data_IF_162502850855
#
_entry.id   IF_162502850855
#
_cell.length_a   1.000
_cell.length_b   1.000
_cell.length_c   1.000
_cell.angle_alpha   90.00
_cell.angle_beta   90.00
_cell.angle_gamma   90.00
#
_symmetry.space_group_name_H-M   'P 1'
#
loop_
_entity.id
_entity.type
_entity.pdbx_description
1 polymer ?
#
# COMPACT_ATOMS: atom_id res chain seq x y z
N UNK A 1 -9.44 6.53 -7.55
CA UNK A 1 -8.31 7.40 -7.68
C UNK A 1 -7.37 6.57 -7.27
N UNK A 2 -7.39 5.52 -5.87
CA UNK A 2 -5.78 5.23 -5.73
C UNK A 2 -5.78 3.91 -6.19
N UNK A 3 -6.94 3.12 -6.86
CA UNK A 3 -6.48 1.87 -7.65
C UNK A 3 -6.10 1.99 -8.84
N UNK A 4 -6.61 3.59 -9.34
CA UNK A 4 -5.36 3.72 -10.82
C UNK A 4 -4.41 4.52 -10.37
N UNK A 5 -3.81 5.04 -9.70
CA UNK A 5 -2.36 4.81 -9.02
C UNK A 5 -1.55 3.84 -8.30
N UNK A 6 -1.81 2.85 -8.10
CA UNK A 6 -1.72 1.99 -7.68
C UNK A 6 -1.46 0.54 -9.19
N UNK A 7 -2.10 0.96 -10.19
CA UNK A 7 -2.03 0.39 -11.12
C UNK A 7 -1.03 0.80 -12.18
N UNK A 8 -0.83 2.16 -12.39
CA UNK A 8 0.07 2.75 -12.49
C UNK A 8 1.65 3.00 -12.15
N UNK A 9 1.78 2.92 -10.82
CA UNK A 9 2.89 2.26 -10.15
C UNK A 9 3.17 0.96 -10.15
N UNK A 10 2.34 -0.20 -10.33
CA UNK A 10 2.80 -1.34 -10.71
C UNK A 10 3.02 -2.19 -12.35
N UNK A 11 2.48 -0.97 -12.77
CA UNK A 11 3.02 -1.06 -14.56
C UNK A 11 4.46 -0.92 -14.62
N UNK A 12 4.72 0.45 -13.97
CA UNK A 12 6.16 1.50 -14.15
C UNK A 12 7.40 -0.34 -13.49
N UNK A 13 6.69 -0.74 -12.75
CA UNK A 13 7.94 -1.64 -11.59
C UNK A 13 8.06 -3.00 -12.81
N UNK A 14 6.43 -3.42 -13.70
CA UNK A 14 6.55 -4.25 -14.36
C UNK A 14 7.76 -3.79 -15.59
N UNK A 15 7.47 -2.50 -16.13
CA UNK A 15 8.48 -1.93 -17.17
C UNK A 15 10.15 -1.81 -16.84
N UNK A 16 9.99 -1.55 -15.87
CA UNK A 16 11.14 -1.89 -14.92
C UNK A 16 12.44 -2.44 -15.08
N UNK A 17 11.69 -4.28 -14.57
CA UNK A 17 12.00 -4.94 -14.68
C UNK A 17 12.02 -6.25 -16.20
N UNK A 18 11.14 -5.60 -16.81
CA UNK A 18 11.57 -6.41 -17.92
C UNK A 18 12.97 -5.54 -18.96
N UNK A 19 12.91 -4.38 -18.47
CA UNK A 19 13.98 -3.73 -19.31
C UNK A 19 15.38 -4.28 -18.94
N UNK A 20 15.14 -4.57 -17.14
CA UNK A 20 16.22 -4.83 -17.15
C UNK A 20 16.74 -6.67 -17.45
N UNK A 21 16.09 -7.49 -17.03
CA UNK A 21 15.84 -8.47 -17.65
C UNK A 21 15.59 -9.20 -19.35
N UNK A 22 16.41 -9.17 -20.34
CA UNK A 22 16.19 -9.80 -21.30
C UNK A 22 15.35 -11.00 -22.17
N UNK A 23 15.38 -12.05 -21.12
CA UNK A 23 14.33 -12.79 -20.74
C UNK A 23 12.90 -12.81 -19.86
N UNK A 24 11.71 -13.76 -20.69
CA UNK A 24 10.40 -12.79 -20.11
C UNK A 24 10.11 -13.64 -19.21
N UNK A 25 10.27 -15.47 -18.90
CA UNK A 25 10.21 -16.03 -17.89
C UNK A 25 11.05 -15.40 -16.31
N UNK A 26 12.07 -14.86 -16.20
CA UNK A 26 13.50 -14.39 -15.46
C UNK A 26 12.07 -13.11 -15.09
N UNK A 27 11.68 -12.56 -16.36
CA UNK A 27 11.02 -10.61 -15.93
C UNK A 27 9.51 -11.06 -14.95
N UNK A 28 8.92 -12.58 -15.32
CA UNK A 28 7.33 -12.68 -14.78
C UNK A 28 7.90 -12.90 -13.71
N UNK A 29 8.34 -13.93 -13.15
CA UNK A 29 8.86 -14.68 -11.94
C UNK A 29 9.40 -13.13 -11.01
N UNK A 30 10.32 -12.34 -11.24
CA UNK A 30 10.79 -11.54 -10.22
C UNK A 30 9.70 -10.22 -10.49
N UNK A 31 8.50 -10.08 -11.08
CA UNK A 31 7.51 -9.23 -11.13
C UNK A 31 6.74 -9.64 -10.21
N UNK A 32 6.43 -11.26 -10.15
CA UNK A 32 5.00 -11.72 -9.46
C UNK A 32 5.71 -12.14 -8.19
N UNK A 33 7.02 -12.12 -7.98
CA UNK A 33 7.42 -12.55 -6.29
C UNK A 33 7.57 -10.85 -5.67
N UNK A 34 7.75 -9.66 -6.65
CA UNK A 34 8.01 -8.73 -5.63
C UNK A 34 6.60 -7.82 -5.44
N UNK A 35 5.53 -8.20 -6.27
CA UNK A 35 3.99 -8.31 -5.97
C UNK A 35 3.63 -8.67 -4.85
N UNK A 36 4.15 -10.10 -4.98
CA UNK A 36 3.96 -11.22 -3.72
C UNK A 36 4.31 -10.60 -2.62
N UNK A 37 5.38 -10.06 -2.73
CA UNK A 37 6.16 -9.45 -1.29
C UNK A 37 5.43 -8.16 -0.45
N UNK A 38 5.33 -7.16 -1.78
CA UNK A 38 4.61 -5.82 -1.38
C UNK A 38 3.52 -6.61 -0.91
N UNK A 39 2.19 -7.63 -0.97
CA UNK A 39 0.90 -7.62 -0.45
C UNK A 39 1.22 -8.58 1.49
N UNK A 40 2.58 -8.90 1.34
CA UNK A 40 3.12 -9.13 2.74
C UNK A 40 3.37 -8.00 3.78
N UNK A 41 4.32 -7.20 3.32
CA UNK A 41 4.57 -5.76 3.43
C UNK A 41 3.19 -4.83 3.62
N UNK A 42 2.39 -4.85 2.83
CA UNK A 42 1.34 -3.53 2.82
C UNK A 42 0.71 -3.03 4.11
N UNK A 43 0.75 -3.87 5.04
CA UNK A 43 -0.38 -3.28 6.40
C UNK A 43 -1.45 -4.29 6.29
N UNK A 44 -2.12 -4.87 5.36
CA UNK A 44 -3.27 -6.01 5.35
C UNK A 44 -2.99 -6.96 6.26
N UNK A 45 -1.86 -7.85 5.62
CA UNK A 45 -1.94 -9.19 6.63
C UNK A 45 -1.02 -8.99 7.86
N UNK A 46 -0.31 -8.28 8.32
CA UNK A 46 0.06 -7.72 9.35
C UNK A 46 0.46 -6.07 9.74
N UNK A 47 0.13 -5.62 10.83
CA UNK A 47 -0.12 -4.41 10.74
C UNK A 47 1.44 -3.66 11.23
N UNK A 48 1.90 -2.38 10.63
CA UNK A 48 2.84 -1.68 10.50
C UNK A 48 3.31 -1.60 11.83
N UNK A 49 2.52 -1.37 12.91
CA UNK A 49 2.71 -1.49 14.47
C UNK A 49 3.68 -2.81 15.05
N UNK A 50 3.62 -3.92 14.06
CA UNK A 50 4.34 -5.70 14.64
C UNK A 50 5.59 -5.54 13.83
N UNK A 51 5.54 -4.75 12.98
CA UNK A 51 6.59 -5.06 11.68
C UNK A 51 8.10 -4.88 12.67
N UNK A 52 9.08 -6.00 12.62
CA UNK A 52 10.32 -5.29 12.86
C UNK A 52 11.47 -4.33 12.01
N UNK A 53 12.28 -3.82 12.95
CA UNK A 53 12.90 -2.67 11.85
C UNK A 53 12.97 -2.75 10.96
N UNK A 54 13.76 -3.99 10.34
CA UNK A 54 14.30 -4.52 8.86
C UNK A 54 12.87 -4.40 7.85
N UNK A 55 12.18 -4.79 8.09
CA UNK A 55 10.95 -5.06 7.39
C UNK A 55 10.56 -3.70 7.26
N UNK A 56 10.11 -2.42 8.23
CA UNK A 56 9.58 -1.80 8.14
C UNK A 56 9.92 -0.01 7.50
N UNK A 57 11.58 -0.75 7.08
CA UNK A 57 12.40 0.11 6.82
C UNK A 57 12.73 -0.11 5.05
N UNK A 58 13.25 -1.22 4.94
CA UNK A 58 13.05 -1.68 3.98
C UNK A 58 11.99 -2.10 2.84
N UNK A 59 11.21 -2.63 3.20
CA UNK A 59 10.00 -3.34 2.31
C UNK A 59 8.88 -2.46 2.75
N UNK A 60 8.11 -1.63 3.51
CA UNK A 60 7.26 -1.04 3.77
C UNK A 60 7.00 -0.19 3.16
N UNK A 61 8.27 0.87 3.32
CA UNK A 61 8.46 2.44 2.48
C UNK A 61 8.71 2.69 1.19
N UNK A 62 9.23 1.37 0.73
CA UNK A 62 9.45 1.20 -0.95
C UNK A 62 7.95 0.82 -1.74
N UNK A 63 6.81 0.40 -0.83
CA UNK A 63 5.72 -0.29 -0.97
C UNK A 63 4.49 0.23 -1.17
N UNK A 64 5.05 0.41 -2.51
CA UNK A 64 3.94 1.48 -3.19
C UNK A 64 1.86 1.07 -2.82
N UNK A 65 2.03 -0.64 -3.27
CA UNK A 65 0.56 -1.10 -1.94
C UNK A 65 0.34 -0.45 -1.11
N UNK A 66 1.27 -0.36 -0.11
CA UNK A 66 1.35 0.16 1.52
C UNK A 66 0.32 1.40 1.71
N UNK A 67 0.76 2.45 0.70
CA UNK A 67 0.27 3.98 0.44
C UNK A 67 -1.17 3.90 -0.13
N UNK A 68 -1.57 2.85 -1.04
CA UNK A 68 -2.22 2.43 -1.82
C UNK A 68 -3.31 1.78 -0.83
N UNK A 69 -3.35 1.34 0.14
CA UNK A 69 -4.05 0.73 1.21
C UNK A 69 -4.55 1.54 2.51
N UNK A 70 -3.47 2.36 2.53
CA UNK A 70 -3.58 3.42 3.85
C UNK A 70 -4.69 4.42 2.83
N UNK A 71 -4.83 4.89 1.65
CA UNK A 71 -5.55 5.56 1.08
C UNK A 71 -6.78 4.99 0.96
N UNK A 72 -6.87 4.28 0.68
CA UNK A 72 -8.18 3.14 0.59
C UNK A 72 -8.90 3.22 2.25
N UNK A 73 -8.37 2.78 3.10
CA UNK A 73 -8.79 2.57 4.08
C UNK A 73 -9.20 4.12 4.98
N UNK A 74 -8.77 4.89 4.56
CA UNK A 74 -8.68 6.13 5.10
C UNK A 74 -10.16 6.91 4.41
N UNK A 75 -10.27 6.81 3.16
CA UNK A 75 -11.21 7.18 2.56
C UNK A 75 -12.77 6.13 2.19
N UNK A 76 -12.65 5.25 2.99
CA UNK A 76 -14.02 4.57 2.95
C UNK A 76 -14.05 4.45 4.94
N UNK A 77 -13.63 4.70 5.55
CA UNK A 77 -13.20 4.18 7.22
C UNK A 77 -13.33 5.69 7.50
N UNK A 78 -13.15 6.65 7.05
CA UNK A 78 -13.18 8.58 7.63
C UNK A 78 -14.28 8.82 7.99
N UNK A 79 -15.64 8.72 7.34
CA UNK A 79 -16.72 9.12 8.16
C UNK A 79 -17.56 8.28 8.09
N UNK A 80 -17.77 6.91 7.72
CA UNK A 80 -18.62 5.78 7.70
C UNK A 80 -18.83 5.13 9.35
N UNK A 81 -20.26 4.70 9.72
CA UNK A 81 -20.18 4.27 11.26
C UNK A 81 -20.63 2.67 10.59
N UNK A 82 -20.34 1.91 11.41
CA UNK A 82 -20.44 0.33 11.58
C UNK A 82 -21.38 -0.01 12.29
N UNK A 83 -22.44 -1.09 12.75
CA UNK A 83 -22.91 -2.10 13.71
C UNK A 83 -22.28 -3.03 14.39
N UNK A 84 -22.58 -3.06 15.78
CA UNK A 84 -21.80 -4.35 16.16
C UNK A 84 -22.68 -5.14 15.90
N UNK A 85 -22.01 -6.42 16.41
CA UNK A 85 -22.74 -7.69 16.45
C UNK A 85 -23.95 -8.00 17.72
N UNK A 86 -24.65 -9.47 17.62
CA UNK A 86 -25.51 -9.59 18.82
C UNK A 86 -24.74 -9.60 19.85
N UNK A 87 -25.25 -8.69 20.93
CA UNK A 87 -24.67 -8.49 22.11
C UNK A 87 -23.42 -7.57 22.09
N UNK A 88 -24.22 -6.34 21.78
CA UNK A 88 -23.04 -5.18 21.84
C UNK A 88 -21.35 -5.74 21.38
N UNK A 89 -21.17 -6.84 20.73
CA UNK A 89 -19.90 -7.19 20.95
C UNK A 89 -18.61 -6.53 19.42
N UNK A 90 -17.87 -5.37 19.48
CA UNK A 90 -17.22 -4.81 18.47
C UNK A 90 -15.33 -5.96 18.70
N UNK A 91 -15.54 -5.69 17.25
CA UNK A 91 -13.85 -6.07 17.26
C UNK A 91 -13.18 -5.24 17.03
N UNK A 92 -13.23 -3.72 16.85
CA UNK A 92 -12.43 -3.59 17.66
C UNK A 92 -12.89 -2.18 18.18
N UNK A 93 -12.57 -1.22 19.43
CA UNK A 93 -12.86 -0.34 20.80
C UNK A 93 -12.80 0.91 19.53
N UNK A 94 -13.80 1.18 19.94
CA UNK A 94 -14.57 3.08 18.86
C UNK A 94 -15.02 3.59 20.25
N UNK A 95 -15.35 5.03 20.16
CA UNK A 95 -15.85 5.59 21.22
C UNK A 95 -17.08 5.98 20.95
N UNK A 96 -17.71 5.17 19.98
CA UNK A 96 -19.57 4.94 19.56
C UNK A 96 -19.98 3.04 20.29
N UNK A 97 -19.04 2.46 20.96
CA UNK A 97 -19.21 1.28 21.31
C UNK A 97 -20.39 0.85 22.57
N UNK A 98 -20.82 2.65 23.05
CA UNK A 98 -21.93 2.23 24.39
C UNK A 98 -22.84 1.92 23.39
N UNK A 99 -22.80 2.75 21.83
CA UNK A 99 -24.27 2.89 21.21
C UNK A 99 -24.34 1.48 20.42
N UNK A 100 -23.04 0.21 20.94
CA UNK A 100 -23.42 -1.01 19.92
C UNK A 100 -23.05 -0.32 18.21
N UNK A 101 -22.10 0.28 17.80
CA UNK A 101 -21.93 1.26 16.83
C UNK A 101 -20.36 1.33 16.90
N UNK A 102 -19.78 1.36 16.09
CA UNK A 102 -17.96 1.27 15.41
C UNK A 102 -17.88 2.38 14.74
N UNK A 103 -17.24 3.91 15.09
CA UNK A 103 -16.51 4.92 14.12
C UNK A 103 -15.49 4.05 13.02
N UNK A 104 -15.71 4.55 11.94
CA UNK A 104 -14.84 3.69 11.76
C UNK A 104 -13.37 4.53 11.22
N UNK A 105 -13.16 5.53 12.06
CA UNK A 105 -12.15 6.18 12.63
C UNK A 105 -11.17 5.76 13.71
N UNK A 106 -12.34 4.49 14.57
CA UNK A 106 -11.57 3.49 15.86
C UNK A 106 -10.93 2.43 15.03
N UNK A 107 -11.19 2.14 13.59
CA UNK A 107 -10.98 1.33 13.14
C UNK A 107 -9.00 1.27 12.65
N UNK A 108 -9.49 2.97 11.60
CA UNK A 108 -8.00 3.60 11.59
C UNK A 108 -7.12 3.58 12.27
N UNK A 109 -7.78 4.07 13.16
CA UNK A 109 -6.56 4.01 14.97
C UNK A 109 -6.13 2.57 15.56
N UNK A 110 -6.95 1.99 15.28
CA UNK A 110 -6.28 0.59 15.37
C UNK A 110 -5.22 -0.36 14.35
N UNK A 111 -5.34 0.33 13.01
CA UNK A 111 -4.37 -0.06 12.17
C UNK A 111 -3.56 1.33 12.62
N UNK A 112 -2.90 1.79 12.85
CA UNK A 112 -2.26 3.40 13.13
C UNK A 112 -2.01 4.21 11.80
N UNK A 113 -3.33 4.39 11.58
CA UNK A 113 -3.32 5.41 10.21
C UNK A 113 -4.26 6.30 10.63
N UNK A 114 -3.01 7.49 10.31
CA UNK A 114 -3.63 8.89 10.77
C UNK A 114 -4.67 9.38 9.46
N UNK A 115 -6.05 10.56 9.66
CA UNK A 115 -6.68 11.08 8.99
C UNK A 115 -6.14 11.86 8.19
N UNK A 116 -6.14 12.50 7.12
CA UNK A 116 -6.11 13.96 6.60
C UNK A 116 -4.46 14.34 6.35
N UNK A 117 -3.42 12.64 5.53
CA UNK A 117 -2.76 12.50 5.32
C UNK A 117 -2.61 12.40 3.61
N UNK A 118 -3.24 11.96 3.18
CA UNK A 118 -3.92 11.97 1.35
C UNK A 118 -2.89 12.21 0.82
N UNK A 119 -2.96 13.90 0.95
CA UNK A 119 -1.75 14.22 0.05
C UNK A 119 -0.42 13.92 -0.14
N UNK A 120 -0.28 13.78 1.41
CA UNK A 120 1.16 13.24 1.45
C UNK A 120 1.31 11.72 0.30
N UNK A 121 0.57 11.24 0.98
CA UNK A 121 0.76 9.60 -0.11
C UNK A 121 0.55 9.94 -1.19
N UNK A 122 -0.39 10.46 -1.78
CA UNK A 122 -0.46 10.74 -3.36
C UNK A 122 0.62 11.28 -4.10
N UNK A 123 1.64 11.99 -3.43
CA UNK A 123 2.71 12.64 -3.91
C UNK A 123 3.54 11.64 -3.90
N UNK A 124 3.87 10.54 -2.73
CA UNK A 124 5.20 9.69 -2.01
C UNK A 124 5.19 8.45 -3.53
N UNK A 125 3.34 7.97 -3.69
CA UNK A 125 3.09 7.34 -4.83
C UNK A 125 3.29 7.53 -5.96
N UNK A 126 3.55 9.23 -6.53
CA UNK A 126 3.38 9.51 -7.97
C UNK A 126 5.40 9.67 -7.99
N UNK A 127 5.70 9.74 -6.52
CA UNK A 127 7.20 10.07 -6.97
C UNK A 127 8.44 8.73 -7.24
N UNK A 128 7.60 7.81 -6.63
CA UNK A 128 8.03 6.02 -6.56
C UNK A 128 7.62 5.85 -8.24
N UNK A 129 6.09 6.15 -8.54
CA UNK A 129 6.51 5.86 -9.91
C UNK A 129 7.44 6.87 -11.30
N UNK A 130 7.46 8.14 -10.54
CA UNK A 130 8.54 8.49 -11.62
C UNK A 130 9.98 7.96 -11.71
N UNK A 131 10.58 7.83 -10.47
CA UNK A 131 11.57 7.00 -9.75
C UNK A 131 11.64 6.01 -10.89
N UNK A 132 11.01 4.52 -10.75
CA UNK A 132 10.44 3.49 -11.64
C UNK A 132 10.44 3.71 -12.91
N UNK A 133 9.98 4.65 -13.64
CA UNK A 133 9.90 4.99 -15.06
C UNK A 133 11.47 5.59 -15.60
N UNK A 134 12.16 6.47 -14.43
CA UNK A 134 13.50 6.99 -14.84
C UNK A 134 14.36 5.78 -14.89
N UNK A 135 14.34 4.78 -13.76
CA UNK A 135 15.20 3.75 -14.02
C UNK A 135 14.87 2.90 -15.48
N UNK A 136 13.61 2.53 -15.25
CA UNK A 136 13.53 1.78 -16.51
C UNK A 136 13.92 2.75 -17.97
N UNK A 137 13.75 3.49 -18.14
CA UNK A 137 14.43 4.23 -19.19
C UNK A 137 15.85 4.35 -19.20
N UNK A 138 16.23 4.27 -17.71
CA UNK A 138 17.79 4.30 -17.71
C UNK A 138 18.54 2.98 -18.24
N UNK A 139 17.96 2.07 -17.62
CA UNK A 139 18.18 0.58 -18.14
C UNK A 139 18.38 0.52 -19.68
N UNK A 140 17.33 0.56 -20.63
CA UNK A 140 17.44 0.95 -21.77
C UNK A 140 17.89 1.96 -22.24
N UNK A 141 18.61 2.72 -21.73
CA UNK A 141 20.09 3.15 -22.28
C UNK A 141 20.87 2.87 -22.78
N UNK A 142 21.65 2.33 -20.88
CA UNK A 142 22.70 1.49 -20.99
C UNK A 142 22.42 0.21 -21.55
N UNK A 143 21.67 -0.38 -22.23
CA UNK A 143 21.56 -1.39 -23.06
C UNK A 143 21.53 -1.26 -24.39
N UNK A 144 21.30 0.14 -25.11
CA UNK A 144 21.83 0.41 -26.25
C UNK A 144 22.80 0.88 -26.32
N UNK A 145 23.90 1.06 -25.53
CA UNK A 145 25.32 1.40 -25.71
C UNK A 145 26.69 -0.07 -25.55
#
# INVERSE_FOLDING_TARGET
MWLFLDLLAAESLVVLIASLFPNFVIALALTAFTNGLWMCVGGFMVSPTVLNVFWRYVFHYIDYQAYVFQGMMVNEFATRTFECGSGCQCMFASDLASECKIAGVGVLQSFGYATGRTGKWVGILLAITVVYRIFGWGALVLRKR
#
